data_IF_209802587124
#
_entry.id   IF_209802587124
#
_cell.length_a   1.000
_cell.length_b   1.000
_cell.length_c   1.000
_cell.angle_alpha   90.00
_cell.angle_beta   90.00
_cell.angle_gamma   90.00
#
_symmetry.space_group_name_H-M   'P 1'
#
loop_
_entity.id
_entity.type
_entity.pdbx_description
1 polymer ?
#
# COMPACT_ATOMS: atom_id res chain seq x y z
N UNK A 1 -10.56 19.23 6.38
CA UNK A 1 -9.03 18.80 6.66
C UNK A 1 -9.02 17.64 7.15
N UNK A 2 -8.31 16.17 6.28
CA UNK A 2 -8.40 15.26 6.72
C UNK A 2 -7.14 14.20 5.90
N UNK A 3 -5.46 14.75 5.70
CA UNK A 3 -4.64 13.96 5.24
C UNK A 3 -3.98 13.11 6.07
N UNK A 4 -3.90 13.26 6.96
CA UNK A 4 -2.97 12.41 7.66
C UNK A 4 -2.77 11.16 7.81
N UNK A 5 -3.71 9.76 7.57
CA UNK A 5 -3.05 8.92 6.91
C UNK A 5 -2.87 8.22 5.50
N UNK A 6 -3.88 8.97 4.99
CA UNK A 6 -3.11 9.33 2.82
C UNK A 6 -1.35 9.29 2.99
N UNK A 7 -0.36 9.81 4.10
CA UNK A 7 0.99 9.88 3.77
C UNK A 7 1.29 8.69 4.37
N UNK A 8 0.70 7.95 5.84
CA UNK A 8 1.41 6.97 6.14
C UNK A 8 1.01 5.56 5.13
N UNK A 9 -0.01 5.39 4.38
CA UNK A 9 -0.32 4.50 3.01
C UNK A 9 0.80 4.75 1.94
N UNK A 10 1.34 6.10 1.53
CA UNK A 10 2.23 6.41 1.00
C UNK A 10 3.49 5.95 0.96
N UNK A 11 3.52 6.05 2.19
CA UNK A 11 5.37 5.89 2.81
C UNK A 11 5.32 4.62 3.08
N UNK A 12 4.38 3.79 3.34
CA UNK A 12 4.35 2.37 3.68
C UNK A 12 4.46 1.52 2.32
N UNK A 13 3.93 2.43 1.20
CA UNK A 13 4.07 2.06 -0.34
C UNK A 13 5.56 1.93 -1.23
N UNK A 14 5.92 3.62 -0.80
CA UNK A 14 7.37 3.93 -1.27
C UNK A 14 8.76 2.72 -0.09
N UNK A 15 7.83 2.51 1.04
CA UNK A 15 9.16 1.81 1.52
C UNK A 15 9.41 0.43 1.23
N UNK A 16 8.50 -0.15 0.93
CA UNK A 16 7.89 -1.63 0.51
C UNK A 16 8.68 -1.71 -1.14
N UNK A 17 8.53 -0.64 -2.05
CA UNK A 17 9.04 -0.57 -3.31
C UNK A 17 10.52 -0.57 -2.91
N UNK A 18 11.12 0.00 -2.05
CA UNK A 18 12.79 0.26 -2.02
C UNK A 18 13.18 -1.47 -1.21
N UNK A 19 12.31 -1.86 -0.62
CA UNK A 19 12.80 -3.24 -0.01
C UNK A 19 12.96 -3.95 -1.22
N UNK A 20 11.86 -4.28 -1.46
CA UNK A 20 11.59 -5.11 -3.07
C UNK A 20 12.79 -5.07 -4.41
N UNK A 21 13.07 -3.79 -4.45
CA UNK A 21 14.18 -3.50 -5.25
C UNK A 21 15.26 -3.79 -4.77
N UNK A 22 15.43 -3.65 -3.54
CA UNK A 22 16.62 -4.28 -3.11
C UNK A 22 17.18 -5.62 -2.85
N UNK A 23 16.00 -6.29 -2.61
CA UNK A 23 15.56 -7.77 -2.77
C UNK A 23 16.29 -8.24 -3.51
N UNK A 24 15.00 -8.21 -4.91
CA UNK A 24 15.75 -8.25 -6.32
C UNK A 24 17.04 -7.79 -6.70
N UNK A 25 17.48 -6.70 -6.45
CA UNK A 25 19.09 -6.79 -7.11
C UNK A 25 20.01 -7.82 -6.31
N UNK A 26 19.69 -8.12 -4.77
CA UNK A 26 20.61 -9.23 -3.91
C UNK A 26 20.11 -10.31 -4.27
N UNK A 27 19.19 -11.02 -4.94
CA UNK A 27 18.52 -12.20 -5.56
C UNK A 27 19.01 -12.76 -6.87
N UNK A 28 19.79 -11.77 -7.82
CA UNK A 28 19.86 -11.89 -9.18
C UNK A 28 21.11 -12.41 -9.17
N UNK A 29 21.98 -11.98 -7.42
CA UNK A 29 23.43 -11.51 -7.06
C UNK A 29 23.77 -13.18 -6.48
N UNK A 30 23.32 -13.91 -5.99
CA UNK A 30 22.44 -14.81 -5.07
C UNK A 30 22.74 -16.14 -5.79
N UNK A 31 23.73 -17.13 -5.60
CA UNK A 31 23.37 -18.54 -5.75
C UNK A 31 21.71 -19.24 -5.70
N UNK A 32 21.65 -19.64 -6.93
CA UNK A 32 20.21 -19.86 -6.73
C UNK A 32 19.77 -21.30 -5.77
N UNK A 33 20.61 -22.16 -5.92
CA UNK A 33 20.01 -23.43 -4.66
C UNK A 33 20.66 -23.18 -3.66
N UNK A 34 21.21 -21.76 -2.90
CA UNK A 34 21.49 -21.42 -1.96
C UNK A 34 20.10 -20.89 -0.81
N UNK A 35 20.00 -21.27 0.11
CA UNK A 35 18.78 -20.86 1.53
C UNK A 35 18.57 -19.21 1.09
N UNK A 36 19.65 -18.72 0.92
CA UNK A 36 19.91 -17.28 1.03
C UNK A 36 18.91 -16.93 -0.35
N UNK A 37 19.27 -17.61 -1.42
CA UNK A 37 17.76 -17.18 -2.65
C UNK A 37 16.64 -17.84 -2.04
N UNK A 38 16.20 -18.78 -1.84
CA UNK A 38 14.89 -19.07 -1.13
C UNK A 38 14.23 -17.96 -0.24
N UNK A 39 15.18 -17.68 0.65
CA UNK A 39 14.76 -16.62 1.78
C UNK A 39 14.37 -15.09 0.86
N UNK A 40 15.02 -14.97 -0.46
CA UNK A 40 14.61 -13.27 -1.30
C UNK A 40 13.91 -13.56 -1.85
N UNK A 41 13.34 -14.72 -2.63
CA UNK A 41 12.46 -15.30 -3.23
C UNK A 41 11.34 -14.75 -2.40
N UNK A 42 10.62 -15.72 -1.32
CA UNK A 42 9.92 -15.64 -0.32
C UNK A 42 9.94 -13.67 0.44
N UNK A 43 10.87 -13.14 0.21
CA UNK A 43 10.82 -12.05 0.90
C UNK A 43 9.83 -11.11 -0.27
N UNK A 44 10.66 -10.99 -1.71
CA UNK A 44 9.87 -10.73 -2.08
C UNK A 44 8.46 -11.04 -2.82
N UNK A 45 8.10 -11.86 -2.53
CA UNK A 45 6.50 -12.60 -2.36
C UNK A 45 5.63 -12.14 -1.21
N UNK A 46 6.10 -11.77 -0.02
CA UNK A 46 5.62 -11.09 0.94
C UNK A 46 5.76 -9.27 0.09
N UNK A 47 6.62 -8.59 -0.37
CA UNK A 47 6.40 -7.22 -0.30
C UNK A 47 5.20 -7.37 -1.44
N UNK A 48 5.40 -8.01 -2.15
CA UNK A 48 4.03 -8.57 -3.34
C UNK A 48 2.78 -8.09 -2.80
N UNK A 49 2.62 -9.26 -1.67
CA UNK A 49 1.46 -8.87 -0.39
C UNK A 49 1.18 -7.94 -0.31
N UNK A 50 2.11 -7.78 0.34
CA UNK A 50 2.04 -6.31 1.23
C UNK A 50 1.76 -5.00 0.92
N UNK A 51 2.35 -4.70 -0.63
CA UNK A 51 1.87 -3.47 -1.72
C UNK A 51 0.63 -3.77 -2.18
N UNK A 52 0.00 -4.80 -1.95
CA UNK A 52 -1.12 -5.18 -2.66
C UNK A 52 -2.48 -4.82 -1.54
N UNK A 53 -1.89 -5.03 0.25
CA UNK A 53 -3.25 -4.72 0.90
C UNK A 53 -2.50 -3.12 1.36
N UNK A 54 -1.49 -2.39 1.36
CA UNK A 54 -1.37 -0.97 1.03
C UNK A 54 -2.01 -0.37 0.15
N UNK A 55 -1.88 -0.79 -1.04
CA UNK A 55 -2.65 -0.42 -2.37
C UNK A 55 -4.03 -0.02 -2.40
N UNK A 56 -4.56 -1.46 -1.78
CA UNK A 56 -6.11 -1.21 -1.62
C UNK A 56 -6.82 -0.22 -0.51
N UNK A 57 -5.90 -0.09 0.52
CA UNK A 57 -6.12 0.56 2.22
C UNK A 57 -6.27 1.98 1.19
N UNK A 58 -5.03 2.27 0.53
CA UNK A 58 -4.74 3.47 -0.12
C UNK A 58 -6.52 3.69 -0.71
N UNK A 59 -6.57 3.18 -1.62
CA UNK A 59 -7.92 3.26 -2.23
C UNK A 59 -9.11 3.69 -1.66
N UNK A 60 -9.46 2.62 -0.75
CA UNK A 60 -10.29 3.15 0.19
C UNK A 60 -10.40 4.23 1.20
N UNK A 61 -9.50 4.59 1.56
CA UNK A 61 -9.65 5.62 1.87
C UNK A 61 -9.77 6.88 0.79
N UNK A 62 -9.42 6.85 -0.41
CA UNK A 62 -9.63 7.51 -1.06
C UNK A 62 -10.92 8.04 -1.53
N UNK A 63 -11.55 6.68 -1.31
CA UNK A 63 -13.50 6.43 -1.54
C UNK A 63 -14.03 7.32 -0.69
N UNK A 64 -13.71 6.71 0.78
CA UNK A 64 -14.00 7.27 2.17
C UNK A 64 -14.18 8.85 1.69
N UNK A 65 -13.41 9.51 1.28
CA UNK A 65 -12.52 10.82 0.87
C UNK A 65 -13.97 11.49 -0.05
N UNK A 66 -14.11 10.86 -1.08
CA UNK A 66 -14.89 11.74 -2.08
C UNK A 66 -16.60 11.57 -1.25
N UNK A 67 -16.55 10.25 -0.65
CA UNK A 67 -17.94 10.34 -0.33
C UNK A 67 -18.30 11.49 0.75
N UNK A 68 -17.43 11.50 1.85
CA UNK A 68 -17.25 12.48 2.61
C UNK A 68 -17.58 13.82 2.24
N UNK A 69 -16.97 14.24 1.09
CA UNK A 69 -17.35 15.35 0.62
C UNK A 69 -18.41 15.39 -0.45
N UNK A 70 -19.10 14.41 -0.61
CA UNK A 70 -20.64 14.06 -1.46
C UNK A 70 -21.52 14.03 -0.27
N UNK A 71 -21.35 15.23 1.05
CA UNK A 71 -22.05 15.46 1.68
C UNK A 71 -23.70 16.49 1.51
N UNK A 72 -25.00 15.82 1.85
CA UNK A 72 -25.80 15.97 0.73
C UNK A 72 -26.36 17.73 0.86
N UNK A 73 -26.86 18.22 -0.08
CA UNK A 73 -27.18 19.86 -0.36
C UNK A 73 -27.97 19.49 0.72
N UNK A 74 -28.40 20.70 1.47
CA UNK A 74 -29.24 21.11 2.71
C UNK A 74 -30.84 20.60 2.32
N UNK A 75 -31.12 21.01 1.28
CA UNK A 75 -32.37 20.79 0.59
C UNK A 75 -32.72 19.70 0.64
N UNK A 76 -32.21 18.34 1.07
CA UNK A 76 -32.61 16.64 1.71
C UNK A 76 -32.45 16.20 2.68
N UNK A 77 -32.20 17.27 3.90
CA UNK A 77 -32.25 17.15 5.23
C UNK A 77 -33.89 17.14 5.26
N UNK A 78 -34.51 15.66 6.24
CA UNK A 78 -35.37 15.68 6.17
C UNK A 78 -35.85 16.85 7.92
N UNK A 79 -37.26 17.70 7.50
CA UNK A 79 -37.26 18.56 8.71
C UNK A 79 -37.77 17.87 9.64
N UNK A 80 -36.87 17.97 11.02
CA UNK A 80 -37.71 17.35 12.15
C UNK A 80 -37.18 18.18 13.59
#
# INVERSE_FOLDING_TARGET
>A
MMKANSGLANKGIERILELSADAHIRRRWTAKDSPEFHKLTGAIAAYGKALALLTALRQREEFHAIIYQCDVPPALQPVG
#
